data_IF_788509012909
#
_entry.id   IF_788509012909
#
_cell.length_a   1.000
_cell.length_b   1.000
_cell.length_c   1.000
_cell.angle_alpha   90.00
_cell.angle_beta   90.00
_cell.angle_gamma   90.00
#
_symmetry.space_group_name_H-M   'P 1'
#
loop_
_entity.id
_entity.type
_entity.pdbx_description
1 polymer ?
#
# COMPACT_ATOMS: atom_id res chain seq x y z
N UNK A 1 -22.78 -20.82 12.18
CA UNK A 1 -22.62 -20.88 10.68
C UNK A 1 -21.11 -20.08 11.06
N UNK A 2 -20.48 -19.94 12.06
CA UNK A 2 -18.86 -19.14 12.34
C UNK A 2 -17.94 -20.21 11.68
N UNK A 3 -18.37 -22.12 12.27
CA UNK A 3 -16.94 -23.01 11.88
C UNK A 3 -16.56 -22.85 10.31
N UNK A 4 -17.56 -23.03 9.72
CA UNK A 4 -17.34 -23.08 7.88
C UNK A 4 -16.49 -22.08 7.46
N UNK A 5 -16.79 -20.78 7.99
CA UNK A 5 -16.34 -19.54 7.63
C UNK A 5 -15.01 -19.61 7.81
N UNK A 6 -14.89 -20.10 9.44
CA UNK A 6 -13.22 -20.62 9.53
C UNK A 6 -12.51 -21.14 8.52
N UNK A 7 -13.11 -22.37 8.73
CA UNK A 7 -12.69 -23.61 7.49
C UNK A 7 -11.79 -22.76 6.21
N UNK A 8 -12.68 -22.30 5.74
CA UNK A 8 -12.59 -21.44 4.41
C UNK A 8 -11.52 -20.51 4.44
N UNK A 9 -11.53 -19.40 5.38
CA UNK A 9 -10.46 -18.71 5.64
C UNK A 9 -8.89 -19.06 5.50
N UNK A 10 -8.81 -20.69 6.52
CA UNK A 10 -7.69 -21.01 6.66
C UNK A 10 -7.14 -21.61 5.37
N UNK A 11 -8.04 -22.40 4.59
CA UNK A 11 -7.54 -23.23 3.24
C UNK A 11 -7.33 -22.35 2.37
N UNK A 12 -7.47 -20.90 2.49
CA UNK A 12 -7.48 -19.59 0.98
C UNK A 12 -5.94 -19.59 2.02
N UNK A 13 -6.10 -18.98 3.22
CA UNK A 13 -4.30 -18.72 3.90
C UNK A 13 -2.96 -19.97 3.66
N UNK A 14 -3.90 -21.66 3.75
CA UNK A 14 -2.60 -22.49 3.55
C UNK A 14 -2.16 -22.03 1.68
N UNK A 15 -3.25 -22.19 1.05
CA UNK A 15 -3.08 -21.91 -0.03
C UNK A 15 -1.99 -20.64 -0.89
N UNK A 16 -1.94 -19.56 -0.20
CA UNK A 16 -1.30 -18.67 -0.15
C UNK A 16 0.14 -19.15 0.08
N UNK A 17 -0.23 -19.69 1.14
CA UNK A 17 1.34 -20.10 1.95
C UNK A 17 2.27 -21.12 0.79
N UNK A 18 1.55 -21.77 0.91
CA UNK A 18 1.72 -22.83 -0.59
C UNK A 18 2.74 -22.35 -1.72
N UNK A 19 1.67 -21.40 -2.18
CA UNK A 19 2.47 -20.05 -3.28
C UNK A 19 3.58 -19.96 -3.09
N UNK A 20 3.82 -19.13 -2.21
CA UNK A 20 4.85 -18.24 -1.03
C UNK A 20 5.73 -18.92 -1.00
N UNK A 21 5.96 -20.44 -0.56
CA UNK A 21 6.83 -21.40 -0.66
C UNK A 21 7.16 -21.85 -1.73
N UNK A 22 6.71 -21.67 -2.97
CA UNK A 22 7.18 -22.39 -4.19
C UNK A 22 8.10 -21.60 -5.04
N UNK A 23 7.70 -20.36 -4.65
CA UNK A 23 8.10 -18.81 -5.55
C UNK A 23 9.44 -18.23 -4.08
N UNK A 24 9.90 -18.59 -3.43
CA UNK A 24 10.51 -18.82 -2.01
C UNK A 24 11.01 -17.64 -1.69
N UNK A 25 9.01 -17.04 -1.12
CA UNK A 25 9.17 -15.68 -0.51
C UNK A 25 8.65 -16.10 1.27
N UNK A 26 8.81 -16.79 1.34
CA UNK A 26 8.75 -18.02 2.87
C UNK A 26 9.18 -19.42 2.71
N UNK A 27 9.78 -19.44 3.96
CA UNK A 27 9.94 -21.01 3.99
C UNK A 27 9.21 -21.59 4.66
N UNK A 28 9.14 -23.18 4.79
CA UNK A 28 8.28 -23.89 5.63
C UNK A 28 8.25 -23.45 7.43
N UNK A 29 9.44 -23.09 7.39
CA UNK A 29 9.74 -22.77 9.47
C UNK A 29 9.22 -21.69 9.41
N UNK A 30 9.11 -20.57 8.57
CA UNK A 30 8.68 -19.28 8.90
C UNK A 30 6.68 -19.34 8.79
N UNK A 31 6.70 -20.32 8.07
CA UNK A 31 4.98 -20.56 7.87
C UNK A 31 4.57 -20.67 9.12
N UNK A 32 4.98 -21.64 9.84
CA UNK A 32 4.70 -22.30 10.55
C UNK A 32 4.53 -21.26 12.33
N UNK A 33 5.15 -19.84 12.44
CA UNK A 33 5.20 -19.01 13.01
C UNK A 33 4.37 -17.89 12.62
N UNK A 34 3.94 -17.95 11.35
CA UNK A 34 2.33 -16.98 11.13
C UNK A 34 1.22 -17.39 11.60
N UNK A 35 0.63 -16.04 12.67
CA UNK A 35 -0.26 -15.89 12.96
C UNK A 35 -1.46 -15.68 12.29
N UNK A 36 -2.48 -16.95 12.21
CA UNK A 36 -3.62 -17.09 11.68
C UNK A 36 -4.94 -15.72 11.14
N UNK A 37 -5.20 -15.41 10.42
CA UNK A 37 -5.90 -14.17 10.17
C UNK A 37 -7.08 -14.62 10.72
N UNK A 38 -7.94 -13.27 11.45
CA UNK A 38 -9.13 -13.66 11.93
C UNK A 38 -10.51 -13.08 10.67
N UNK A 39 -9.57 -12.35 10.08
CA UNK A 39 -10.92 -12.13 8.66
C UNK A 39 -9.99 -12.05 7.44
N UNK A 40 -10.88 -11.95 6.39
CA UNK A 40 -10.17 -12.48 4.95
C UNK A 40 -9.26 -11.29 4.55
N UNK A 41 -10.16 -10.03 5.30
CA UNK A 41 -8.75 -8.34 5.02
C UNK A 41 -7.81 -8.48 5.31
N UNK A 42 -7.58 -8.98 6.57
CA UNK A 42 -6.38 -9.45 7.18
C UNK A 42 -4.77 -10.16 6.55
N UNK A 43 -5.17 -10.55 5.65
CA UNK A 43 -4.47 -11.86 5.15
C UNK A 43 -3.33 -11.29 4.67
N UNK A 44 -3.37 -10.08 3.62
CA UNK A 44 -2.30 -9.81 2.81
C UNK A 44 -1.54 -8.42 4.38
N UNK A 45 -2.59 -7.82 4.96
CA UNK A 45 -1.10 -7.08 6.37
C UNK A 45 -0.52 -7.94 6.91
N UNK A 46 -1.24 -8.79 7.62
CA UNK A 46 -0.22 -9.72 8.62
C UNK A 46 1.10 -10.37 7.65
N UNK A 47 0.46 -10.38 5.90
CA UNK A 47 2.09 -11.13 5.57
C UNK A 47 3.03 -10.01 5.52
N UNK A 48 2.73 -8.73 4.83
CA UNK A 48 3.39 -7.83 5.21
C UNK A 48 4.19 -7.33 6.36
N UNK A 49 3.46 -7.51 7.49
CA UNK A 49 3.90 -7.12 8.85
C UNK A 49 4.70 -8.42 9.41
N UNK A 50 4.91 -9.60 8.81
CA UNK A 50 5.89 -10.72 8.46
C UNK A 50 6.94 -10.66 7.72
N UNK A 51 7.68 -9.37 7.08
CA UNK A 51 8.11 -9.05 6.03
C UNK A 51 8.31 -9.78 4.96
N UNK A 52 6.90 -10.62 4.67
CA UNK A 52 7.12 -11.27 3.02
C UNK A 52 7.39 -10.02 2.27
N UNK A 53 8.22 -10.47 1.06
CA UNK A 53 8.34 -9.62 -0.33
C UNK A 53 7.68 -9.55 -1.01
N UNK A 54 6.62 -8.37 -1.09
CA UNK A 54 5.40 -7.79 -1.19
C UNK A 54 5.13 -8.05 -2.88
N UNK A 55 6.20 -7.91 -3.51
CA UNK A 55 6.37 -8.47 -5.33
C UNK A 55 6.04 -9.71 -5.50
N UNK A 56 7.22 -10.94 -4.70
CA UNK A 56 6.41 -12.06 -5.00
C UNK A 56 5.49 -12.78 -4.07
N UNK A 57 5.04 -11.85 -3.20
CA UNK A 57 3.35 -11.79 -2.29
C UNK A 57 2.29 -11.73 -3.69
N UNK A 58 2.15 -10.50 -4.11
CA UNK A 58 1.76 -9.80 -5.47
C UNK A 58 1.40 -10.90 -6.51
N UNK A 59 2.98 -11.45 -7.25
CA UNK A 59 2.70 -12.65 -7.81
C UNK A 59 2.12 -14.17 -7.75
N UNK A 60 2.44 -14.68 -6.07
CA UNK A 60 1.66 -15.45 -5.91
C UNK A 60 -0.05 -14.93 -5.70
N UNK A 61 -0.45 -14.19 -5.15
CA UNK A 61 -2.09 -13.93 -5.36
C UNK A 61 -2.02 -13.40 -7.27
N UNK A 62 -1.18 -13.12 -8.03
CA UNK A 62 -1.51 -12.91 -9.23
C UNK A 62 -1.65 -14.42 -9.99
N UNK A 63 -1.11 -15.35 -9.70
CA UNK A 63 -1.06 -17.01 -9.78
C UNK A 63 -2.14 -17.67 -9.45
N UNK A 64 -2.57 -17.42 -8.05
CA UNK A 64 -3.52 -18.03 -7.23
C UNK A 64 -5.00 -17.46 -7.95
N UNK A 65 -5.37 -16.60 -8.16
CA UNK A 65 -6.54 -15.45 -8.23
C UNK A 65 -6.56 -15.78 -9.99
N UNK A 66 -6.01 -16.21 -10.80
CA UNK A 66 -5.44 -16.11 -12.59
C UNK A 66 -5.69 -14.31 -12.61
N UNK A 67 -5.22 -13.47 -12.27
CA UNK A 67 -5.39 -12.38 -12.85
C UNK A 67 -4.11 -11.41 -12.88
N UNK A 68 -4.16 -10.37 -13.77
CA UNK A 68 -2.91 -9.79 -14.00
C UNK A 68 -2.22 -8.88 -12.94
N UNK A 69 -1.05 -9.35 -13.49
CA UNK A 69 -0.26 -8.35 -12.02
C UNK A 69 0.51 -7.13 -12.69
N UNK A 70 0.35 -5.59 -12.06
CA UNK A 70 0.59 -4.83 -12.80
C UNK A 70 2.30 -4.93 -13.12
N UNK A 71 3.09 -3.89 -14.16
CA UNK A 71 3.85 -4.33 -14.89
C UNK A 71 4.80 -3.14 -14.59
N UNK A 72 3.89 -1.99 -13.40
CA UNK A 72 4.77 -0.18 -13.76
C UNK A 72 4.49 0.44 -15.03
N UNK A 73 3.80 -0.27 -15.99
CA UNK A 73 3.65 0.56 -17.51
C UNK A 73 2.32 1.16 -17.30
N UNK A 74 2.39 2.82 -17.29
CA UNK A 74 0.86 3.45 -17.81
C UNK A 74 0.82 3.94 -18.70
N UNK A 75 -0.09 3.49 -19.33
CA UNK A 75 -0.64 3.91 -20.61
C UNK A 75 -1.04 4.86 -21.11
N UNK A 76 -2.31 5.14 -20.24
CA UNK A 76 -3.24 6.28 -20.31
C UNK A 76 -2.97 6.82 -18.90
N UNK A 77 -2.24 8.04 -18.60
CA UNK A 77 -1.98 8.77 -17.27
C UNK A 77 -3.14 9.05 -16.51
N UNK A 78 -4.13 9.97 -17.71
CA UNK A 78 -5.27 10.20 -17.44
C UNK A 78 -6.63 9.73 -16.81
N UNK A 79 -6.56 8.37 -17.04
CA UNK A 79 -7.20 7.47 -16.41
C UNK A 79 -6.91 7.10 -15.16
N UNK A 80 -5.71 7.34 -14.62
CA UNK A 80 -5.00 6.78 -13.10
C UNK A 80 -5.69 7.55 -11.79
N UNK A 81 -5.99 6.36 -11.85
CA UNK A 81 -7.11 6.74 -10.14
C UNK A 81 -6.15 5.66 -9.12
N UNK A 82 -5.82 6.55 -7.59
CA UNK A 82 -5.76 5.75 -6.60
C UNK A 82 -6.58 6.06 -5.65
N UNK A 83 -5.65 4.74 -4.66
CA UNK A 83 -6.45 5.05 -3.39
C UNK A 83 -5.50 6.13 -2.57
N UNK A 84 -5.82 6.52 -1.01
CA UNK A 84 -5.08 7.61 -0.35
C UNK A 84 -4.79 6.94 0.93
N UNK A 85 -5.70 6.47 1.65
CA UNK A 85 -5.44 6.24 2.81
C UNK A 85 -6.08 4.83 3.25
N UNK A 86 -5.85 4.00 2.27
CA UNK A 86 -6.34 2.59 2.46
C UNK A 86 -5.08 1.39 3.09
N UNK A 87 -6.00 0.65 4.16
CA UNK A 87 -4.65 -0.18 4.63
C UNK A 87 -4.20 -1.16 3.67
N UNK A 88 -4.89 -1.28 2.50
CA UNK A 88 -4.30 -1.91 1.23
C UNK A 88 -4.85 -1.38 0.22
N UNK A 89 -3.53 -0.57 -0.64
CA UNK A 89 -4.06 0.52 -1.93
C UNK A 89 -4.52 -0.44 -2.74
N UNK A 90 -5.65 0.26 -3.46
CA UNK A 90 -6.04 -0.40 -5.10
C UNK A 90 -5.47 1.43 -6.01
N UNK A 91 -5.40 0.58 -7.07
CA UNK A 91 -5.28 1.29 -8.64
C UNK A 91 -6.05 1.24 -9.43
N UNK A 92 -6.28 2.06 -10.01
CA UNK A 92 -7.19 1.54 -11.41
C UNK A 92 -6.44 2.95 -12.15
N UNK A 93 -5.67 1.91 -13.45
CA UNK A 93 -5.03 2.13 -14.81
C UNK A 93 -5.31 1.67 -15.96
N UNK A 94 -5.65 2.30 -16.80
CA UNK A 94 -5.27 1.47 -18.54
C UNK A 94 -6.83 0.63 -18.27
N UNK A 95 -7.51 0.64 -17.39
CA UNK A 95 -9.15 0.37 -16.96
C UNK A 95 -9.34 -0.78 -16.61
N UNK A 96 -7.97 -0.55 -15.75
CA UNK A 96 -7.63 -2.14 -14.81
C UNK A 96 -7.77 -1.73 -13.21
N UNK A 97 -9.00 -2.50 -12.46
CA UNK A 97 -8.49 -2.06 -11.00
C UNK A 97 -7.73 -2.99 -10.18
N UNK A 98 -6.43 -2.73 -10.13
CA UNK A 98 -5.53 -3.87 -9.49
C UNK A 98 -5.82 -2.98 -7.92
N UNK A 99 -5.44 -4.46 -7.02
CA UNK A 99 -5.87 -4.06 -5.43
C UNK A 99 -4.57 -4.72 -5.09
N UNK A 100 -3.93 -4.48 -4.12
CA UNK A 100 -2.63 -4.92 -3.31
C UNK A 100 -3.39 -6.61 -2.49
N UNK A 101 -5.43 -6.36 -2.21
CA UNK A 101 -5.62 -7.43 -1.68
C UNK A 101 -6.97 -8.25 -2.00
N UNK A 102 -6.83 -9.03 -2.65
CA UNK A 102 -7.59 -9.75 -3.91
C UNK A 102 -8.77 -10.11 -2.56
N UNK A 103 -8.42 -10.64 -1.13
CA UNK A 103 -9.65 -11.28 -0.43
C UNK A 103 -10.44 -10.20 0.50
N UNK A 104 -9.92 -8.91 0.40
CA UNK A 104 -10.93 -7.68 0.90
C UNK A 104 -12.22 -7.17 -0.03
N UNK A 105 -13.28 -7.99 0.51
CA UNK A 105 -14.32 -7.81 0.10
C UNK A 105 -15.42 -6.54 0.70
N UNK A 106 -14.77 -6.10 1.67
CA UNK A 106 -15.25 -4.65 2.02
C UNK A 106 -14.64 -3.69 1.08
N UNK A 107 -13.35 -4.03 0.90
CA UNK A 107 -13.01 -2.55 0.11
C UNK A 107 -13.89 -2.88 -1.43
N UNK A 108 -13.40 -4.23 -2.22
CA UNK A 108 -13.12 -4.54 -3.93
C UNK A 108 -15.21 -3.92 -4.05
N UNK A 109 -16.00 -4.35 -2.90
CA UNK A 109 -18.00 -4.41 -3.30
C UNK A 109 -17.95 -2.90 -3.21
N UNK A 110 -17.72 -1.99 -2.52
CA UNK A 110 -17.72 -0.60 -2.91
C UNK A 110 -17.21 -0.35 -4.05
N UNK A 111 -16.06 -0.40 -4.67
CA UNK A 111 -15.33 -0.17 -6.09
C UNK A 111 -16.26 -0.24 -7.14
N UNK A 112 -16.63 -1.73 -6.95
CA UNK A 112 -17.68 -2.75 -8.09
C UNK A 112 -19.14 -1.85 -7.92
N UNK A 113 -19.21 -1.45 -6.83
CA UNK A 113 -20.75 -0.67 -7.34
C UNK A 113 -20.50 0.40 -7.73
N UNK A 114 -19.26 1.25 -7.60
CA UNK A 114 -19.01 2.65 -8.00
C UNK A 114 -18.91 2.45 -9.64
N UNK A 115 -18.69 1.41 -10.04
CA UNK A 115 -18.16 1.27 -11.38
C UNK A 115 -19.56 1.33 -11.93
N UNK A 116 -20.95 1.09 -11.44
CA UNK A 116 -22.01 0.80 -11.77
C UNK A 116 -22.87 1.92 -11.72
N UNK A 117 -22.67 2.75 -10.66
CA UNK A 117 -23.47 4.45 -10.40
C UNK A 117 -23.19 4.94 -11.09
N UNK A 118 -23.96 5.87 -12.15
CA UNK A 118 -23.89 7.51 -13.11
C UNK A 118 -23.99 8.45 -12.66
N UNK A 119 -23.95 8.19 -11.02
CA UNK A 119 -23.40 10.17 -10.46
C UNK A 119 -21.75 9.36 -9.80
N UNK A 120 -21.39 8.51 -9.91
CA UNK A 120 -19.60 8.80 -9.59
C UNK A 120 -19.06 6.97 -10.06
N UNK A 121 -19.05 7.22 -11.49
CA UNK A 121 -18.67 6.33 -12.19
C UNK A 121 -17.04 5.92 -12.23
N UNK A 122 -16.59 5.09 -11.20
CA UNK A 122 -15.33 4.26 -11.35
C UNK A 122 -14.97 3.53 -13.06
N UNK A 123 -14.51 4.00 -13.64
CA UNK A 123 -14.13 3.49 -15.60
C UNK A 123 -13.01 2.44 -15.12
N UNK A 124 -13.47 1.08 -15.32
CA UNK A 124 -12.51 -0.31 -15.26
C UNK A 124 -13.04 -1.46 -15.01
N UNK A 125 -12.83 -2.50 -16.45
CA UNK A 125 -13.04 -3.03 -17.19
C UNK A 125 -12.80 -4.89 -16.20
N UNK A 126 -12.09 -4.76 -15.66
CA UNK A 126 -10.91 -5.79 -15.01
C UNK A 126 -10.23 -5.86 -13.46
N UNK A 127 -10.21 -6.66 -13.16
CA UNK A 127 -9.23 -6.86 -11.94
C UNK A 127 -7.83 -7.04 -12.23
N UNK A 128 -7.14 -6.71 -11.61
CA UNK A 128 -5.38 -7.25 -11.41
C UNK A 128 -5.28 -6.92 -10.11
N UNK A 129 -3.90 -7.58 -9.92
CA UNK A 129 -3.04 -7.59 -8.30
C UNK A 129 -2.11 -6.73 -8.60
N UNK A 130 -1.49 -5.74 -7.60
CA UNK A 130 -0.94 -4.63 -7.74
C UNK A 130 0.10 -5.20 -6.22
N UNK A 131 1.52 -5.31 -5.96
CA UNK A 131 2.18 -4.68 -4.95
C UNK A 131 2.53 -3.35 -4.33
N UNK A 132 3.06 -3.65 -3.44
CA UNK A 132 3.11 -2.35 -2.37
C UNK A 132 4.01 -0.89 -2.87
N UNK A 133 5.56 -1.72 -3.34
CA UNK A 133 6.48 -0.99 -4.61
C UNK A 133 6.11 -0.22 -5.67
N UNK A 134 5.21 -1.17 -6.38
CA UNK A 134 4.82 -0.55 -7.29
C UNK A 134 3.12 0.56 -6.96
N UNK A 135 2.83 0.45 -6.18
CA UNK A 135 1.66 1.54 -5.84
C UNK A 135 2.57 3.00 -5.53
N UNK A 136 3.33 2.26 -4.54
CA UNK A 136 4.37 3.39 -4.18
C UNK A 136 5.79 4.17 -4.82
N UNK A 137 6.16 3.74 -6.63
CA UNK A 137 6.59 3.97 -7.44
C UNK A 137 6.24 5.34 -8.04
N UNK A 138 7.74 5.97 -8.21
CA UNK A 138 7.80 7.57 -8.30
C UNK A 138 6.92 8.10 -9.76
N UNK A 139 6.71 6.91 -10.08
CA UNK A 139 5.62 7.30 -11.50
C UNK A 139 3.92 7.14 -11.41
N UNK A 140 3.78 6.18 -10.24
CA UNK A 140 2.23 6.28 -9.84
C UNK A 140 1.97 7.56 -9.17
N UNK A 141 2.95 7.98 -8.08
CA UNK A 141 3.19 9.66 -7.27
C UNK A 141 2.85 10.49 -8.41
N UNK A 142 4.01 10.60 -9.39
CA UNK A 142 3.76 11.64 -9.65
C UNK A 142 2.52 11.73 -10.96
N UNK A 143 1.96 10.80 -11.06
CA UNK A 143 0.93 10.79 -12.23
C UNK A 143 -0.24 10.97 -11.44
N UNK A 144 -0.59 10.93 -10.39
CA UNK A 144 -1.45 11.46 -9.32
C UNK A 144 -1.58 12.99 -9.24
N UNK A 145 -0.39 13.81 -9.25
CA UNK A 145 0.23 15.13 -9.67
C UNK A 145 -0.13 15.85 -10.48
N UNK A 146 -0.17 15.13 -11.80
CA UNK A 146 -0.09 15.60 -13.15
C UNK A 146 -1.51 15.56 -13.24
N UNK A 147 -2.64 14.96 -12.60
CA UNK A 147 -3.83 14.73 -12.59
C UNK A 147 -4.89 16.13 -11.90
N UNK A 148 -4.31 16.41 -10.45
CA UNK A 148 -4.84 17.13 -9.82
C UNK A 148 -4.33 18.51 -9.26
N UNK A 149 -3.18 18.84 -10.21
CA UNK A 149 -3.06 20.55 -10.30
C UNK A 149 -3.56 21.44 -11.22
N UNK A 150 -4.73 22.27 -10.39
CA UNK A 150 -4.86 23.99 -10.71
C UNK A 150 -2.88 24.23 -10.77
N UNK A 151 -2.47 24.74 -11.40
CA UNK A 151 -0.78 25.44 -11.22
C UNK A 151 -0.25 26.06 -10.13
N UNK A 152 -1.22 26.58 -9.44
CA UNK A 152 -0.70 27.23 -8.03
C UNK A 152 -0.12 25.94 -7.15
N UNK A 153 -0.18 24.92 -7.35
CA UNK A 153 0.48 24.02 -6.20
C UNK A 153 1.87 23.29 -6.92
N UNK A 154 2.69 23.06 -8.07
CA UNK A 154 3.58 22.91 -8.77
C UNK A 154 4.88 24.01 -8.32
N UNK A 155 4.36 24.50 -7.27
CA UNK A 155 5.58 25.18 -6.60
C UNK A 155 5.99 24.31 -5.42
N UNK A 156 6.52 24.68 -4.67
CA UNK A 156 7.54 23.33 -3.66
C UNK A 156 6.40 23.63 -2.42
N UNK A 157 5.37 24.21 -2.02
CA UNK A 157 4.80 24.52 -1.21
C UNK A 157 4.62 23.46 -0.86
N UNK A 158 4.24 22.57 -0.61
CA UNK A 158 4.01 21.10 0.40
C UNK A 158 5.63 20.74 1.08
N UNK A 159 6.86 20.98 0.30
CA UNK A 159 8.04 20.56 0.81
C UNK A 159 8.48 21.75 1.55
N UNK A 160 8.16 22.97 1.15
CA UNK A 160 7.98 24.17 2.27
C UNK A 160 7.43 23.88 3.55
N UNK A 161 6.15 23.46 3.03
CA UNK A 161 5.09 23.60 4.40
C UNK A 161 5.60 22.67 5.35
N UNK A 162 5.84 21.51 4.96
CA UNK A 162 6.57 20.48 5.57
C UNK A 162 7.77 20.62 6.43
N UNK A 163 9.29 21.18 5.59
CA UNK A 163 10.47 21.79 6.38
C UNK A 163 10.00 23.06 7.46
N UNK A 164 8.68 24.16 7.37
CA UNK A 164 9.00 24.97 7.93
C UNK A 164 7.90 24.30 9.06
N UNK A 165 7.20 23.67 8.86
CA UNK A 165 6.63 22.52 9.87
C UNK A 165 7.98 21.97 10.98
N UNK A 166 8.55 21.55 10.43
CA UNK A 166 9.90 20.75 11.10
C UNK A 166 10.72 21.80 11.77
N UNK A 167 11.14 22.37 11.15
CA UNK A 167 12.02 23.53 11.34
C UNK A 167 10.74 24.04 12.83
N UNK A 168 9.86 24.79 12.42
CA UNK A 168 9.30 25.66 13.98
C UNK A 168 9.21 24.16 14.71
N UNK A 169 8.44 23.20 14.89
CA UNK A 169 8.94 22.41 15.68
C UNK A 169 10.25 21.98 16.33
N UNK A 170 11.45 22.17 15.91
CA UNK A 170 12.87 22.12 15.92
C UNK A 170 13.01 23.14 17.04
N UNK A 171 12.36 24.45 16.87
CA UNK A 171 12.85 25.53 17.45
C UNK A 171 12.53 25.87 18.64
N UNK A 172 11.25 25.53 18.35
CA UNK A 172 9.94 25.24 19.82
C UNK A 172 10.81 24.60 20.50
N UNK A 173 11.28 23.35 20.04
CA UNK A 173 12.19 22.25 21.28
C UNK A 173 13.74 22.39 21.26
N UNK A 174 14.25 23.88 21.04
CA UNK A 174 15.21 23.80 20.62
C UNK A 174 16.51 22.93 20.53
N UNK A 175 16.36 22.40 19.61
CA UNK A 175 17.13 21.49 19.36
C UNK A 175 18.70 21.85 18.54
N UNK A 176 19.08 21.47 18.81
CA UNK A 176 20.83 21.46 18.40
C UNK A 176 20.91 20.97 16.42
N UNK A 177 20.55 19.69 16.50
CA UNK A 177 20.98 19.54 15.46
C UNK A 177 19.02 18.33 15.03
N UNK A 178 19.48 18.46 13.44
CA UNK A 178 18.17 17.49 12.83
C UNK A 178 18.62 16.29 12.36
N UNK A 179 18.25 15.37 12.46
CA UNK A 179 18.73 14.24 12.14
C UNK A 179 17.65 13.13 11.28
N UNK A 180 17.75 13.09 9.92
CA UNK A 180 16.98 12.26 8.73
C UNK A 180 17.64 11.49 7.96
N UNK A 181 17.20 9.82 9.18
CA UNK A 181 17.27 8.37 8.63
C UNK A 181 16.62 7.95 7.46
N UNK A 182 16.54 7.63 6.57
CA UNK A 182 15.84 6.64 5.47
C UNK A 182 15.87 5.43 5.89
N UNK A 183 14.58 4.80 5.88
CA UNK A 183 14.52 3.65 6.69
C UNK A 183 13.81 2.82 5.58
N UNK A 184 13.48 1.37 5.70
CA UNK A 184 12.70 0.50 4.33
C UNK A 184 11.43 0.99 4.51
N UNK A 185 10.76 1.50 6.03
CA UNK A 185 9.15 1.55 5.36
C UNK A 185 8.81 3.28 5.64
N UNK A 186 9.89 4.08 5.56
CA UNK A 186 9.48 5.26 5.84
C UNK A 186 11.05 6.37 6.06
N UNK A 187 10.78 7.29 6.33
CA UNK A 187 12.19 8.37 7.11
C UNK A 187 11.97 8.47 8.61
N UNK A 188 12.79 8.28 9.18
CA UNK A 188 12.91 8.67 11.04
C UNK A 188 13.67 9.97 11.13
N UNK A 189 12.86 10.64 11.37
CA UNK A 189 13.36 12.19 12.26
C UNK A 189 13.71 12.49 14.06
N UNK A 190 14.57 12.46 13.96
CA UNK A 190 15.21 12.57 15.45
C UNK A 190 15.92 14.13 15.57
N UNK A 191 15.00 14.68 16.39
CA UNK A 191 15.42 16.20 17.20
C UNK A 191 17.38 15.74 18.20
N UNK A 192 18.05 16.93 18.39
CA UNK A 192 19.08 16.44 19.41
C UNK A 192 18.73 17.81 20.18
N UNK A 193 18.49 17.71 21.69
CA UNK A 193 18.22 18.42 22.36
C UNK A 193 18.70 18.06 23.65
N UNK A 194 19.23 18.91 24.26
CA UNK A 194 20.26 19.10 25.34
C UNK A 194 21.08 17.58 25.34
N UNK A 195 21.90 16.88 24.22
CA UNK A 195 22.55 15.82 23.60
C UNK A 195 22.49 15.32 23.77
N UNK A 196 20.74 15.17 23.72
CA UNK A 196 19.91 13.57 23.57
C UNK A 196 19.15 13.96 22.28
N UNK A 197 19.58 12.46 21.26
CA UNK A 197 18.89 12.18 20.30
C UNK A 197 17.03 11.60 20.52
N UNK A 198 15.93 12.72 20.40
CA UNK A 198 14.44 12.17 20.55
C UNK A 198 14.22 12.19 19.18
N UNK A 199 12.86 10.98 19.10
CA UNK A 199 12.69 10.83 18.14
C UNK A 199 11.26 11.98 18.24
N UNK A 200 10.83 12.63 16.63
CA UNK A 200 9.54 12.96 16.25
C UNK A 200 9.07 12.54 15.85
N UNK A 201 7.40 12.76 15.46
CA UNK A 201 6.81 12.73 15.37
C UNK A 201 5.91 13.67 14.52
N UNK A 202 6.28 14.21 13.56
CA UNK A 202 5.47 14.85 12.65
C UNK A 202 4.08 13.98 11.93
N UNK A 203 3.31 14.71 11.88
CA UNK A 203 2.17 13.55 11.51
C UNK A 203 2.47 13.72 9.89
#
# INVERSE_FOLDING_TARGET
MSDKQHSRLHQQFEQLLQELIRLEALTEQSCRNLPLPTEAGEIVPRLWEGGIDDVKLAQSLSNLFKRELFNGVVRDRDSLIRSSNDRCPWLIVDRVLYVSNPYDRSQIEPLMRRKNDPKDKLKFEKLGILAMSDFESDLIIQATHDQGVSVSEVSGAWAKGFVDELLNEAISFRASDIHINPESHGGVIKFRIDGRCQVCRIP
#
